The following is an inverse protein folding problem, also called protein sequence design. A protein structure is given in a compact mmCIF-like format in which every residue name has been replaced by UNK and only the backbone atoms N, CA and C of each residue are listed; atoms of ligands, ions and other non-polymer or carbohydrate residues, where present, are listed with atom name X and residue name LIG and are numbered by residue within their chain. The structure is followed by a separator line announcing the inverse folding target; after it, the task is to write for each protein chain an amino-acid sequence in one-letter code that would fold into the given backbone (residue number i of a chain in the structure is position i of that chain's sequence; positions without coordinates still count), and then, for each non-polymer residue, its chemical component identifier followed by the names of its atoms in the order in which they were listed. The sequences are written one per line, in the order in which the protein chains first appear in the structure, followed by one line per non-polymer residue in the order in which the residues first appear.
data_IF_870002475597
#
_entry.id   IF_870002475597
#
_cell.length_a   1.000
_cell.length_b   1.000
_cell.length_c   1.000
_cell.angle_alpha   90.00
_cell.angle_beta   90.00
_cell.angle_gamma   90.00
#
_symmetry.space_group_name_H-M   'P 1'
#
loop_
_entity.id
_entity.type
_entity.pdbx_description
1 polymer ?
#
# COMPACT_ATOMS: atom_id res chain seq x y z
N UNK A 1 -11.30 20.79 10.62
CA UNK A 1 -12.82 20.07 9.82
C UNK A 1 -13.17 18.88 10.01
N UNK A 2 -14.34 18.37 10.01
CA UNK A 2 -14.41 16.94 10.12
C UNK A 2 -14.18 16.23 8.79
N UNK A 3 -13.76 15.27 8.99
CA UNK A 3 -13.04 13.91 7.62
C UNK A 3 -13.89 13.37 7.20
N UNK A 4 -14.14 12.89 6.70
CA UNK A 4 -15.21 11.35 5.98
C UNK A 4 -14.21 10.69 4.84
N UNK A 5 -14.45 9.49 5.17
CA UNK A 5 -13.89 8.48 4.29
C UNK A 5 -15.40 7.38 4.23
N UNK A 6 -15.60 7.40 2.35
CA UNK A 6 -17.32 6.71 2.18
C UNK A 6 -16.53 5.94 1.33
N UNK A 7 -17.52 4.64 1.65
CA UNK A 7 -17.28 3.68 0.50
C UNK A 7 -19.19 3.16 0.00
N UNK A 8 -19.28 2.97 -1.52
CA UNK A 8 -20.15 2.60 -1.73
C UNK A 8 -19.96 1.32 -2.53
N UNK A 9 -21.09 0.10 -2.37
CA UNK A 9 -21.38 -1.15 -3.19
C UNK A 9 -22.40 -1.23 -4.45
N UNK A 10 -21.28 -1.36 -5.61
CA UNK A 10 -22.38 -1.35 -6.85
C UNK A 10 -22.06 -3.07 -7.54
N UNK A 11 -23.56 -3.13 -8.22
CA UNK A 11 -23.85 -4.41 -9.17
C UNK A 11 -24.06 -3.78 -10.19
N UNK A 12 -23.23 -4.17 -11.43
CA UNK A 12 -23.11 -3.76 -12.84
C UNK A 12 -23.91 -2.13 -12.84
N UNK A 13 -23.02 -1.61 -12.27
CA UNK A 13 -23.05 0.19 -12.12
C UNK A 13 -24.08 0.58 -11.44
N UNK A 14 -25.13 -0.40 -10.61
CA UNK A 14 -25.95 0.37 -9.72
C UNK A 14 -25.82 -0.27 -8.37
N UNK A 15 -25.66 1.15 -7.47
CA UNK A 15 -25.82 0.92 -6.45
C UNK A 15 -26.50 0.09 -5.42
N UNK A 16 -26.19 -0.76 -4.92
CA UNK A 16 -26.90 -1.82 -4.20
C UNK A 16 -27.25 -1.27 -2.57
N UNK A 17 -27.18 0.07 -2.26
CA UNK A 17 -27.38 0.59 -1.10
C UNK A 17 -26.74 2.56 -1.06
N UNK A 18 -27.35 2.66 -0.40
CA UNK A 18 -26.56 4.06 0.16
C UNK A 18 -24.93 4.03 0.11
N UNK A 19 -24.18 5.07 0.01
CA UNK A 19 -23.15 5.20 0.24
C UNK A 19 -23.11 5.13 2.00
N UNK A 20 -21.66 4.38 2.35
CA UNK A 20 -22.09 4.30 4.17
C UNK A 20 -20.38 4.80 4.66
N UNK A 21 -20.12 5.58 5.76
CA UNK A 21 -18.97 5.92 6.51
C UNK A 21 -18.27 4.89 6.57
N UNK A 22 -16.84 4.76 6.27
CA UNK A 22 -16.00 3.73 6.81
C UNK A 22 -15.38 4.11 7.79
N UNK A 23 -14.46 5.80 7.90
CA UNK A 23 -14.24 5.78 9.17
C UNK A 23 -14.82 6.62 10.16
N UNK A 24 -14.77 6.46 11.69
CA UNK A 24 -15.49 7.60 12.25
C UNK A 24 -15.26 9.16 11.95
N UNK A 25 -16.04 9.80 12.17
CA UNK A 25 -15.95 10.99 12.26
C UNK A 25 -14.61 11.55 13.09
N UNK A 26 -13.80 12.00 11.56
CA UNK A 26 -12.23 12.20 12.29
C UNK A 26 -11.80 13.76 11.97
N UNK A 27 -10.88 14.08 12.73
CA UNK A 27 -10.21 15.68 12.66
C UNK A 27 -9.28 15.62 11.48
N UNK A 28 -9.23 16.61 10.63
CA UNK A 28 -7.98 16.94 9.82
C UNK A 28 -8.66 16.23 7.99
N UNK A 29 -7.82 15.18 7.51
CA UNK A 29 -8.21 15.03 5.90
C UNK A 29 -8.14 12.96 6.38
N UNK A 30 -8.85 12.42 5.21
CA UNK A 30 -8.81 11.11 4.88
C UNK A 30 -7.95 10.96 3.28
N UNK A 31 -6.53 10.19 3.51
CA UNK A 31 -6.02 10.68 2.01
C UNK A 31 -5.68 8.98 1.63
N UNK A 32 -5.90 8.82 0.38
CA UNK A 32 -5.19 7.39 -0.67
C UNK A 32 -5.90 6.13 0.02
N UNK A 33 -6.89 6.04 0.25
CA UNK A 33 -7.47 5.03 0.05
C UNK A 33 -7.66 3.71 -0.62
N UNK A 34 -7.07 2.27 0.10
CA UNK A 34 -7.20 0.92 -0.70
C UNK A 34 -7.83 0.27 -0.15
N UNK A 35 -8.64 -0.42 -1.33
CA UNK A 35 -9.68 -1.85 -0.27
C UNK A 35 -9.57 -3.00 -1.29
N UNK A 36 -9.07 -4.39 -0.78
CA UNK A 36 -9.69 -5.08 -0.91
C UNK A 36 -10.09 -6.49 -0.19
N UNK A 37 -10.82 -7.62 -1.31
CA UNK A 37 -11.21 -8.71 -0.33
C UNK A 37 -10.51 -9.70 0.25
N UNK A 38 -10.05 -9.67 1.18
CA UNK A 38 -9.22 -11.01 2.02
C UNK A 38 -9.75 -12.60 1.40
N UNK A 39 -8.63 -13.47 1.78
CA UNK A 39 -9.04 -14.96 1.66
C UNK A 39 -10.29 -15.50 2.21
N UNK A 40 -10.60 -14.60 3.16
CA UNK A 40 -12.02 -15.19 4.07
C UNK A 40 -13.37 -14.43 3.47
N UNK A 41 -13.08 -13.32 2.82
CA UNK A 41 -14.29 -12.88 1.89
C UNK A 41 -14.64 -11.19 2.74
N UNK A 42 -13.77 -11.13 3.48
CA UNK A 42 -14.04 -9.84 4.01
C UNK A 42 -13.57 -8.40 3.08
N UNK A 43 -13.98 -6.98 3.16
CA UNK A 43 -13.63 -6.49 2.87
C UNK A 43 -12.62 -5.25 3.64
N UNK A 44 -11.34 -5.18 3.43
CA UNK A 44 -10.39 -4.40 4.56
C UNK A 44 -10.59 -3.31 3.70
N UNK A 45 -10.45 -2.09 4.38
CA UNK A 45 -10.44 -1.12 4.12
C UNK A 45 -9.03 -0.33 5.01
N UNK A 46 -8.00 0.27 3.86
CA UNK A 46 -6.77 1.31 4.57
C UNK A 46 -6.75 2.23 3.75
N UNK A 47 -6.54 3.33 4.53
CA UNK A 47 -6.25 5.12 3.71
C UNK A 47 -5.24 5.51 5.44
N UNK A 48 -4.43 6.28 4.64
CA UNK A 48 -3.84 7.57 5.76
C UNK A 48 -4.76 8.58 5.99
N UNK A 49 -4.68 8.69 7.74
CA UNK A 49 -5.28 9.50 8.82
C UNK A 49 -4.61 10.49 8.88
N UNK A 50 -4.98 11.69 8.24
CA UNK A 50 -4.42 13.05 8.08
C UNK A 50 -4.81 13.67 9.13
N UNK A 51 -4.27 13.78 10.64
CA UNK A 51 -5.15 14.14 11.45
C UNK A 51 -4.65 16.06 11.78
N UNK A 52 -3.23 15.83 11.06
CA UNK A 52 -2.62 17.89 10.80
C UNK A 52 -2.71 18.48 12.71
N UNK A 53 -2.68 17.19 13.32
CA UNK A 53 -2.76 17.73 14.79
C UNK A 53 -0.95 18.31 15.24
N UNK A 54 0.06 17.55 14.65
CA UNK A 54 1.60 17.64 14.92
C UNK A 54 1.97 17.12 13.13
N UNK A 55 3.13 17.13 12.81
CA UNK A 55 3.87 16.67 11.69
C UNK A 55 3.78 15.41 11.49
N UNK A 56 4.05 14.54 12.89
CA UNK A 56 4.08 13.31 12.96
C UNK A 56 2.78 12.37 13.41
N UNK A 57 1.78 13.02 13.09
CA UNK A 57 0.53 12.62 13.54
C UNK A 57 -0.34 11.77 12.85
N UNK A 58 -0.09 11.83 11.77
CA UNK A 58 -0.47 11.04 10.23
C UNK A 58 0.01 9.17 10.71
N UNK A 59 -1.30 8.48 10.43
CA UNK A 59 -0.81 7.47 10.35
C UNK A 59 -1.72 6.67 9.02
N UNK A 60 -1.89 5.02 8.95
CA UNK A 60 -2.42 4.31 8.34
C UNK A 60 -3.89 3.75 9.34
N UNK A 61 -4.89 3.66 8.87
CA UNK A 61 -5.87 3.33 9.66
C UNK A 61 -6.23 2.13 8.60
N UNK A 62 -7.03 1.29 9.19
CA UNK A 62 -8.02 -0.19 8.35
C UNK A 62 -8.98 -0.39 9.04
N UNK A 63 -10.27 -0.38 8.07
CA UNK A 63 -11.39 -1.43 8.91
C UNK A 63 -11.87 -2.05 7.92
N UNK A 64 -12.31 -3.55 8.79
CA UNK A 64 -13.23 -4.66 7.73
C UNK A 64 -14.83 -4.37 8.17
N UNK A 65 -15.01 -4.79 6.62
CA UNK A 65 -15.92 -5.33 6.54
C UNK A 65 -16.84 -6.47 6.48
N UNK A 66 -17.27 -7.03 7.07
CA UNK A 66 -18.03 -8.51 7.32
C UNK A 66 -18.11 -8.93 6.08
N UNK A 67 -18.63 -10.13 5.36
CA UNK A 67 -19.11 -10.90 4.22
C UNK A 67 -21.08 -10.75 4.62
N UNK A 68 -21.05 -10.45 5.43
CA UNK A 68 -22.84 -10.03 6.06
C UNK A 68 -22.90 -9.04 5.88
N UNK A 69 -21.63 -8.50 5.55
CA UNK A 69 -22.02 -5.95 5.68
C UNK A 69 -21.90 -5.94 6.69
N UNK A 70 -21.52 -5.95 8.34
CA UNK A 70 -20.71 -5.45 9.11
C UNK A 70 -19.52 -4.95 9.43
N UNK A 71 -19.56 -3.52 9.34
CA UNK A 71 -18.64 -2.92 9.40
C UNK A 71 -17.76 -2.84 10.94
N UNK A 72 -16.32 -3.92 11.17
CA UNK A 72 -15.46 -4.01 12.40
C UNK A 72 -15.15 -2.85 13.04
N UNK A 73 -14.76 -2.76 14.15
CA UNK A 73 -13.95 -1.42 14.58
C UNK A 73 -12.70 -0.96 14.05
N UNK A 74 -12.23 0.33 14.29
CA UNK A 74 -10.91 0.78 13.17
C UNK A 74 -9.81 0.61 13.95
N UNK A 75 -8.84 0.18 13.28
CA UNK A 75 -7.37 0.04 14.04
C UNK A 75 -6.16 1.01 13.23
N UNK A 76 -5.44 1.42 13.93
CA UNK A 76 -4.17 2.03 13.49
C UNK A 76 -3.37 0.80 13.43
N UNK A 77 -2.97 0.60 12.02
CA UNK A 77 -2.01 0.08 11.61
C UNK A 77 -0.68 0.55 11.49
N UNK A 78 -0.64 2.31 11.33
CA UNK A 78 0.86 2.36 11.75
C UNK A 78 0.87 4.08 12.24
N UNK A 79 2.19 4.03 13.22
CA UNK A 79 1.66 5.47 13.15
C UNK A 79 2.95 6.13 13.71
N UNK A 80 3.50 7.01 14.95
CA UNK A 80 5.10 6.88 15.01
C UNK A 80 5.71 5.77 15.79
N UNK A 81 4.76 5.35 16.60
CA UNK A 81 5.93 3.88 17.81
C UNK A 81 6.56 3.52 17.21
N UNK A 82 6.43 2.61 15.93
CA UNK A 82 7.01 1.93 14.87
C UNK A 82 8.70 3.16 14.42
N UNK A 83 8.15 3.94 13.68
CA UNK A 83 9.58 4.55 13.49
C UNK A 83 9.22 6.14 13.48
N UNK A 84 9.68 6.13 14.52
CA UNK A 84 9.23 7.91 15.62
C UNK A 84 9.70 9.55 14.40
N UNK A 85 9.83 9.24 13.09
CA UNK A 85 10.29 10.51 12.37
C UNK A 85 9.57 11.16 12.03
N UNK A 86 8.76 10.31 10.56
CA UNK A 86 8.32 11.02 9.66
C UNK A 86 6.53 10.10 9.74
N UNK A 87 5.86 10.61 9.18
CA UNK A 87 4.52 10.25 8.81
C UNK A 87 4.48 8.87 7.77
N UNK A 88 3.86 7.88 7.95
CA UNK A 88 3.25 6.58 6.67
C UNK A 88 1.94 7.19 6.10
N UNK A 89 2.69 7.25 4.74
CA UNK A 89 1.54 7.64 3.31
C UNK A 89 1.32 6.89 2.40
N UNK A 90 0.44 6.86 1.63
CA UNK A 90 0.24 6.03 0.25
C UNK A 90 -0.16 4.38 0.75
N UNK A 91 -0.85 4.02 2.14
CA UNK A 91 -0.66 2.57 2.35
C UNK A 91 -1.63 1.96 0.66
N UNK A 92 -1.20 0.52 0.55
CA UNK A 92 -1.58 -0.37 -0.04
C UNK A 92 -1.61 -1.66 0.47
N UNK A 93 -2.53 -2.26 0.06
CA UNK A 93 -2.83 -3.95 0.74
C UNK A 93 -2.68 -5.03 -0.34
N UNK A 94 -2.27 -6.33 -0.42
CA UNK A 94 -2.45 -7.09 -1.22
C UNK A 94 -3.06 -8.42 -0.50
N UNK A 95 -3.91 -8.78 -0.53
CA UNK A 95 -4.55 -9.96 0.18
C UNK A 95 -3.91 -11.04 0.09
N UNK A 96 -3.83 -11.94 1.67
CA UNK A 96 -3.49 -12.88 1.60
C UNK A 96 -4.59 -14.00 0.80
N UNK A 97 -4.44 -15.16 0.33
CA UNK A 97 -4.95 -16.20 -0.18
C UNK A 97 -5.17 -17.16 0.97
N UNK A 98 -4.54 -17.36 1.83
CA UNK A 98 -4.96 -17.81 2.82
C UNK A 98 -6.60 -17.97 3.07
N UNK A 99 -7.28 -19.12 3.42
CA UNK A 99 -8.85 -18.80 4.02
C UNK A 99 -9.06 -18.23 5.23
N UNK A 100 -7.97 -18.26 5.93
CA UNK A 100 -8.30 -17.34 7.40
C UNK A 100 -8.41 -15.86 6.89
N UNK A 101 -7.76 -15.64 6.11
CA UNK A 101 -8.13 -14.00 5.73
C UNK A 101 -6.93 -13.61 6.30
N UNK A 102 -6.57 -11.63 6.15
CA UNK A 102 -5.62 -11.19 6.16
C UNK A 102 -5.13 -10.60 4.74
N UNK A 103 -4.12 -9.71 4.81
CA UNK A 103 -3.49 -8.87 4.17
C UNK A 103 -2.02 -8.61 4.31
N UNK A 104 -0.88 -8.27 3.11
CA UNK A 104 0.31 -7.85 3.40
C UNK A 104 -0.31 -6.01 3.04
N UNK A 105 0.52 -5.45 4.12
CA UNK A 105 0.16 -4.04 3.90
C UNK A 105 1.38 -3.38 3.79
N UNK A 106 1.33 -2.60 2.80
CA UNK A 106 2.81 -1.58 2.00
C UNK A 106 1.99 0.04 2.46
N UNK A 107 3.49 0.57 2.65
CA UNK A 107 3.24 1.49 2.79
C UNK A 107 4.45 2.56 2.69
N UNK A 108 4.64 4.00 2.20
CA UNK A 108 5.82 5.02 1.99
C UNK A 108 5.99 5.77 3.11
N UNK A 109 7.34 5.47 4.01
CA UNK A 109 8.08 6.32 4.73
C UNK A 109 9.15 7.46 4.72
N UNK A 110 9.62 7.94 5.22
CA UNK A 110 11.16 8.58 4.89
C UNK A 110 11.94 7.65 6.26
N UNK A 111 13.09 7.81 5.99
CA UNK A 111 14.14 6.99 7.34
C UNK A 111 14.09 8.19 7.65
N UNK A 112 15.66 8.34 8.90
CA UNK A 112 15.86 9.27 9.68
C UNK A 112 17.15 9.78 8.47
N UNK A 113 17.30 9.26 7.84
CA UNK A 113 18.55 9.61 6.70
C UNK A 113 17.43 10.34 5.73
N UNK A 114 16.55 10.63 5.66
CA UNK A 114 15.60 11.71 4.82
C UNK A 114 15.18 11.03 3.37
N UNK A 115 15.92 9.65 3.29
CA UNK A 115 15.12 9.02 1.63
C UNK A 115 13.92 8.44 2.18
N UNK A 116 12.95 8.46 1.45
CA UNK A 116 11.26 7.78 1.13
C UNK A 116 12.14 6.29 0.97
N UNK A 117 11.06 5.58 1.72
CA UNK A 117 11.64 3.89 1.52
C UNK A 117 10.00 3.38 1.67
N UNK A 118 9.90 2.19 1.17
CA UNK A 118 8.54 1.17 1.08
C UNK A 118 8.78 0.29 2.27
N UNK A 119 7.87 0.36 3.12
CA UNK A 119 7.92 -0.71 4.31
C UNK A 119 6.51 -1.84 3.94
N UNK A 120 6.95 -2.64 4.70
CA UNK A 120 5.77 -3.78 4.88
C UNK A 120 5.54 -4.53 5.47
N UNK A 121 4.41 -5.01 6.04
CA UNK A 121 4.24 -6.12 7.44
C UNK A 121 2.81 -6.76 7.63
N UNK A 122 2.53 -8.09 6.99
CA UNK A 122 1.49 -8.59 6.96
C UNK A 122 0.63 -8.11 8.32
N UNK A 123 -0.95 -8.44 8.05
CA UNK A 123 -1.57 -8.23 8.65
C UNK A 123 -2.86 -9.26 9.05
N UNK A 124 -2.89 -9.63 10.17
CA UNK A 124 -3.64 -11.00 10.38
C UNK A 124 -5.58 -10.42 9.89
N UNK A 125 -6.09 -11.78 9.67
CA UNK A 125 -7.47 -11.96 9.93
C UNK A 125 -8.04 -11.09 10.58
N UNK A 126 -7.93 -10.82 12.12
CA UNK A 126 -8.33 -9.76 12.52
C UNK A 126 -7.88 -8.50 13.35
N UNK A 127 -7.18 -8.07 11.88
CA UNK A 127 -6.59 -6.52 11.77
C UNK A 127 -4.90 -6.67 12.87
N UNK A 128 -4.73 -7.51 13.41
CA UNK A 128 -3.43 -7.36 13.99
C UNK A 128 -2.38 -7.65 13.19
N UNK A 129 -0.83 -6.74 13.33
CA UNK A 129 0.29 -6.55 13.13
C UNK A 129 0.88 -8.04 13.59
N UNK A 130 1.39 -8.76 12.08
CA UNK A 130 2.15 -9.80 12.40
C UNK A 130 3.75 -9.80 11.91
N UNK A 131 4.87 -10.36 13.08
CA UNK A 131 5.97 -10.16 12.60
C UNK A 131 6.71 -8.91 12.84
N UNK A 132 7.56 -8.57 12.60
CA UNK A 132 8.65 -7.30 12.21
C UNK A 132 8.41 -6.88 10.67
N UNK A 133 8.10 -5.03 11.12
CA UNK A 133 8.14 -4.63 9.91
C UNK A 133 9.03 -4.83 9.01
N UNK A 134 9.36 -4.98 7.61
CA UNK A 134 10.63 -4.84 6.58
C UNK A 134 10.44 -4.04 5.86
N UNK A 135 12.11 -3.50 5.01
CA UNK A 135 12.12 -2.59 4.42
C UNK A 135 11.84 -3.04 3.14
N UNK A 136 10.99 -3.06 2.17
CA UNK A 136 11.03 -3.69 0.29
C UNK A 136 11.22 -2.78 -0.50
N UNK A 137 12.19 -1.36 -0.13
CA UNK A 137 12.96 -0.65 -1.15
C UNK A 137 14.03 -1.13 -0.79
N UNK A 138 15.17 -0.35 -2.24
CA UNK A 138 16.39 -0.63 -1.83
C UNK A 138 17.35 0.10 -1.03
N UNK A 139 18.65 0.11 -0.78
CA UNK A 139 19.26 0.46 0.18
C UNK A 139 19.48 2.11 -0.41
N UNK A 140 19.88 2.81 0.81
CA UNK A 140 20.40 3.73 0.32
C UNK A 140 21.58 4.16 -0.55
N UNK A 141 22.08 5.05 -1.50
CA UNK A 141 21.20 6.29 -1.43
C UNK A 141 20.10 6.24 -2.53
N UNK A 142 18.85 5.37 -2.25
CA UNK A 142 17.70 5.49 -2.77
C UNK A 142 17.09 5.79 -2.48
N UNK A 143 15.90 6.12 -3.10
CA UNK A 143 14.83 6.47 -2.62
C UNK A 143 13.63 6.03 -3.38
N UNK A 144 12.71 5.66 -3.15
CA UNK A 144 11.50 5.17 -3.15
C UNK A 144 10.16 5.21 -2.65
N UNK A 145 9.00 5.08 -3.41
CA UNK A 145 7.62 4.75 -2.79
C UNK A 145 6.87 3.92 -3.67
N UNK A 146 5.73 3.00 -2.96
CA UNK A 146 4.71 2.48 -3.01
C UNK A 146 3.82 2.67 -4.25
N UNK A 147 3.64 2.09 -5.02
CA UNK A 147 2.53 2.25 -6.19
C UNK A 147 2.05 1.23 -6.59
N UNK A 148 2.18 -0.21 -6.63
CA UNK A 148 0.81 -0.80 -6.41
C UNK A 148 1.43 -2.74 -6.06
N UNK A 149 0.86 -3.10 -5.54
CA UNK A 149 1.08 -4.42 -4.84
C UNK A 149 -0.27 -5.19 -5.43
N UNK A 150 0.36 -6.59 -5.83
CA UNK A 150 -0.85 -7.74 -6.09
C UNK A 150 -0.25 -8.97 -5.91
N UNK A 151 -1.17 -9.94 -5.30
CA UNK A 151 -1.13 -11.47 -4.48
C UNK A 151 -0.81 -12.36 -5.96
N UNK A 152 0.26 -12.92 -5.85
CA UNK A 152 0.67 -14.48 -6.78
C UNK A 152 -0.08 -15.52 -6.69
N UNK A 153 -0.73 -15.96 -7.44
CA UNK A 153 -1.81 -17.23 -7.43
C UNK A 153 -0.76 -17.98 -6.90
N UNK A 154 0.29 -18.60 -6.95
CA UNK A 154 1.42 -19.45 -6.24
C UNK A 154 1.87 -18.73 -4.99
N UNK A 155 0.85 -17.81 -4.09
CA UNK A 155 1.72 -17.79 -3.30
C UNK A 155 2.80 -16.24 -3.04
N UNK A 156 3.04 -15.30 -2.06
CA UNK A 156 3.30 -14.35 -1.70
C UNK A 156 2.62 -12.70 -2.93
N UNK A 157 4.12 -11.96 -2.89
CA UNK A 157 3.13 -11.13 -3.46
C UNK A 157 4.42 -9.87 -4.94
N UNK A 158 3.98 -9.24 -6.11
CA UNK A 158 4.32 -8.58 -6.99
C UNK A 158 3.84 -7.26 -5.95
N UNK A 159 5.39 -6.00 -6.17
CA UNK A 159 5.28 -5.01 -5.62
C UNK A 159 6.20 -4.10 -6.80
N UNK A 160 5.30 -2.71 -7.04
CA UNK A 160 5.78 -1.94 -8.15
C UNK A 160 5.89 -0.62 -7.33
N UNK A 161 7.23 -0.24 -7.26
CA UNK A 161 8.07 0.68 -6.53
C UNK A 161 8.52 1.76 -7.59
N UNK A 162 8.07 3.53 -7.81
CA UNK A 162 9.00 4.04 -7.90
C UNK A 162 9.91 4.52 -7.35
N UNK A 163 10.97 4.69 -8.25
CA UNK A 163 12.76 4.43 -7.46
C UNK A 163 13.09 5.29 -8.08
N UNK A 164 14.24 6.39 -7.31
CA UNK A 164 15.19 7.05 -7.66
C UNK A 164 16.49 6.33 -7.02
N UNK A 165 17.24 5.46 -7.84
CA UNK A 165 18.32 4.44 -7.56
C UNK A 165 19.40 5.52 -6.62
N UNK A 166 19.66 6.78 -6.85
CA UNK A 166 20.59 7.40 -6.61
C UNK A 166 20.42 8.61 -6.23
N UNK A 167 19.11 8.99 -4.63
CA UNK A 167 18.44 10.16 -4.80
C UNK A 167 19.45 11.94 -4.42
N UNK A 168 20.87 11.46 -4.48
CA UNK A 168 22.03 12.48 -3.49
C UNK A 168 22.66 12.40 -5.26
N UNK A 169 22.42 11.64 -6.32
CA UNK A 169 22.95 12.56 -7.45
C UNK A 169 22.39 13.19 -8.14
N UNK A 170 23.21 13.69 -8.73
CA UNK A 170 22.84 14.74 -10.13
C UNK A 170 22.11 14.11 -11.32
N UNK A 171 21.11 14.52 -11.65
CA UNK A 171 20.30 13.81 -12.63
C UNK A 171 19.94 12.80 -12.47
N UNK A 172 19.67 12.37 -11.76
CA UNK A 172 19.29 10.64 -11.16
C UNK A 172 18.14 10.38 -12.04
N UNK A 173 17.83 9.13 -12.46
CA UNK A 173 16.64 8.67 -13.38
C UNK A 173 14.95 8.09 -12.59
N UNK A 174 14.47 8.30 -12.34
CA UNK A 174 13.26 8.02 -11.97
C UNK A 174 12.74 6.74 -12.52
N UNK A 175 12.87 5.27 -12.19
CA UNK A 175 12.19 4.40 -12.90
C UNK A 175 11.45 3.70 -11.67
N UNK A 176 10.09 2.69 -12.63
CA UNK A 176 9.48 2.02 -11.88
C UNK A 176 10.33 0.42 -11.91
N UNK A 177 10.34 0.17 -10.95
CA UNK A 177 10.80 -0.75 -10.36
C UNK A 177 9.81 -2.24 -9.78
N UNK A 178 9.93 -3.58 -10.45
CA UNK A 178 9.42 -4.51 -9.51
C UNK A 178 9.49 -5.20 -8.78
N UNK A 179 9.75 -6.00 -7.81
CA UNK A 179 10.01 -7.42 -6.84
C UNK A 179 9.04 -8.57 -6.93
N UNK A 180 8.97 -9.85 -6.71
CA UNK A 180 8.09 -10.56 -6.37
C UNK A 180 8.76 -10.79 -5.00
N UNK A 181 8.51 -10.67 -3.98
CA UNK A 181 8.13 -11.09 -2.45
C UNK A 181 7.67 -12.39 -2.13
N UNK A 182 8.30 -12.92 -0.82
CA UNK A 182 7.50 -14.26 -0.45
C UNK A 182 6.57 -13.77 0.44
N UNK A 183 5.58 -14.59 0.67
CA UNK A 183 4.29 -14.29 2.27
C UNK A 183 4.92 -13.22 3.83
N UNK A 184 6.32 -14.10 3.71
CA UNK A 184 7.22 -13.32 5.16
C UNK A 184 7.70 -11.80 5.08
N UNK A 185 7.48 -11.38 3.44
CA UNK A 185 8.37 -10.23 3.22
C UNK A 185 9.54 -10.18 2.47
N UNK A 186 10.12 -11.38 2.39
CA UNK A 186 11.47 -11.67 1.70
C UNK A 186 11.53 -11.74 0.31
N UNK A 187 12.41 -10.85 -0.13
CA UNK A 187 12.40 -10.66 -1.31
C UNK A 187 12.85 -12.55 -2.20
N UNK A 188 11.45 -12.46 -2.77
CA UNK A 188 11.88 -13.79 -4.26
C UNK A 188 12.52 -14.04 -5.11
N UNK A 189 12.81 -12.72 -5.86
CA UNK A 189 13.37 -12.29 -7.02
C UNK A 189 14.10 -11.22 -6.31
N UNK A 190 15.27 -10.38 -7.42
CA UNK A 190 16.03 -9.31 -7.66
C UNK A 190 15.03 -8.32 -7.62
N UNK A 191 15.43 -6.86 -7.33
CA UNK A 191 14.74 -6.02 -8.14
C UNK A 191 15.15 -5.64 -10.09
N UNK A 192 13.89 -5.35 -10.36
CA UNK A 192 14.40 -5.23 -12.03
C UNK A 192 13.64 -4.22 -12.33
N UNK A 193 13.96 -3.30 -13.09
CA UNK A 193 13.37 -2.22 -14.04
C UNK A 193 12.61 -2.57 -15.10
N UNK A 194 11.03 -2.51 -14.90
CA UNK A 194 9.77 -2.94 -15.74
C UNK A 194 10.14 -1.77 -17.20
N UNK A 195 10.18 -0.64 -16.89
CA UNK A 195 10.74 0.24 -17.67
C UNK A 195 12.24 0.82 -18.22
N UNK A 196 12.72 0.06 -19.45
CA UNK A 196 13.99 0.45 -19.38
C UNK A 196 13.98 1.76 -20.36
N UNK A 197 13.54 2.92 -19.95
CA UNK A 197 13.78 4.28 -20.95
C UNK A 197 15.10 4.89 -20.52
N UNK A 198 16.06 5.13 -21.84
CA UNK A 198 17.01 5.82 -21.40
C UNK A 198 16.67 6.96 -21.44
N UNK A 199 15.56 7.89 -21.91
CA UNK A 199 15.51 9.50 -21.15
C UNK A 199 14.79 9.35 -20.08
N UNK A 200 15.22 10.51 -19.33
CA UNK A 200 15.26 11.31 -18.09
C UNK A 200 13.42 11.91 -18.37
N UNK A 201 12.93 10.98 -18.72
CA UNK A 201 11.31 11.95 -18.46
C UNK A 201 10.60 11.27 -17.49
N UNK A 202 10.05 12.19 -16.58
CA UNK A 202 9.52 11.76 -15.61
C UNK A 202 8.45 11.02 -15.47
N UNK A 203 8.74 9.51 -14.41
CA UNK A 203 7.11 8.96 -14.96
C UNK A 203 6.51 9.24 -13.67
N UNK A 204 5.29 9.63 -14.37
CA UNK A 204 4.04 10.74 -13.60
C UNK A 204 3.06 9.24 -12.86
N UNK A 205 3.32 8.41 -12.55
CA UNK A 205 2.76 7.77 -11.66
C UNK A 205 2.41 6.48 -12.46
N UNK A 206 2.85 5.15 -11.68
CA UNK A 206 2.90 3.69 -11.93
C UNK A 206 1.23 3.85 -11.21
N UNK A 207 0.22 2.96 -11.75
CA UNK A 207 -1.34 3.30 -11.98
C UNK A 207 -1.66 1.99 -11.49
N UNK A 208 -1.00 0.80 -11.51
CA UNK A 208 -1.42 -0.14 -10.87
C UNK A 208 -1.01 -1.72 -11.78
N UNK A 209 -1.49 -2.66 -10.93
CA UNK A 209 -0.67 -3.93 -11.41
C UNK A 209 -1.97 -4.65 -11.54
N UNK A 210 -1.92 -6.03 -12.67
CA UNK A 210 -2.91 -7.25 -12.24
C UNK A 210 -2.11 -8.24 -12.81
N UNK A 211 -2.63 -9.38 -12.33
CA UNK A 211 -2.27 -10.99 -12.26
C UNK A 211 -2.93 -11.39 -12.85
N UNK A 212 -2.72 -12.33 -13.58
CA UNK A 212 -3.35 -13.66 -14.60
C UNK A 212 -3.55 -14.83 -13.54
N UNK A 213 -4.32 -15.94 -13.42
CA UNK A 213 -4.25 -17.55 -12.57
C UNK A 213 -2.48 -18.10 -13.09
N UNK A 214 -2.33 -17.76 -14.11
CA UNK A 214 -0.81 -18.40 -14.75
C UNK A 214 0.09 -17.50 -14.07
N UNK A 215 -0.13 -16.55 -13.43
CA UNK A 215 1.02 -15.17 -12.32
C UNK A 215 1.67 -14.81 -13.53
N UNK A 216 1.30 -14.11 -14.79
CA UNK A 216 1.74 -13.47 -15.79
C UNK A 216 0.88 -11.95 -14.97
N UNK A 217 2.29 -11.03 -14.93
CA UNK A 217 1.92 -9.83 -14.36
C UNK A 217 1.79 -8.62 -15.55
N UNK A 218 0.15 -7.78 -15.40
CA UNK A 218 0.44 -6.73 -16.69
C UNK A 218 0.48 -5.60 -15.49
N UNK A 219 1.53 -4.71 -15.88
CA UNK A 219 1.87 -3.54 -14.77
C UNK A 219 1.18 -2.10 -15.93
N UNK A 220 0.67 -1.19 -15.60
CA UNK A 220 0.14 0.54 -16.16
C UNK A 220 0.82 1.36 -15.41
N UNK A 221 2.00 2.24 -16.17
CA UNK A 221 2.46 3.38 -15.75
C UNK A 221 2.30 4.16 -16.72
N UNK A 222 2.37 5.70 -16.35
CA UNK A 222 2.40 6.75 -17.14
C UNK A 222 3.60 7.47 -17.31
N UNK A 223 3.63 7.98 -18.45
CA UNK A 223 4.80 8.58 -18.72
C UNK A 223 4.35 9.92 -19.41
N UNK A 224 5.06 10.95 -18.83
CA UNK A 224 5.71 12.23 -19.93
C UNK A 224 6.29 11.96 -21.14
#
# INVERSE_FOLDING_TARGET
MKAFFFASVLKAQTPLGPAFLVNPESVGAQDNPDLQFDGAGRLWFVWTDLIGLEPESDRVMARALSPQGELGPTSVLVDTSDIPVTPALAPLIAPLHDPSGGFMLFYSRSDADGFDRVYGQPVSATGELVGKIFKASPPPPSSAGVSAATSLPQGGFFLLEYLVPCADCTDAPVNVDGLALRVDGSPATPYFQVQRNRRKTPVLGVRGSAVDGQGNIVVVWGGV
#
